data_IF_479767886247
#
_entry.id   IF_479767886247
#
_cell.length_a   1.000
_cell.length_b   1.000
_cell.length_c   1.000
_cell.angle_alpha   90.00
_cell.angle_beta   90.00
_cell.angle_gamma   90.00
#
_symmetry.space_group_name_H-M   'P 1'
#
loop_
_entity.id
_entity.type
_entity.pdbx_description
1 polymer ?
#
# COMPACT_ATOMS: atom_id res chain seq x y z
N UNK A 1 -10.74 19.19 66.64
CA UNK A 1 -10.16 18.04 65.94
C UNK A 1 -11.03 18.57 64.33
N UNK A 2 -9.98 19.05 63.51
CA UNK A 2 -10.78 19.80 62.71
C UNK A 2 -10.46 19.36 60.80
N UNK A 3 -11.16 18.46 60.41
CA UNK A 3 -10.83 18.41 59.23
C UNK A 3 -10.23 19.38 58.35
N UNK A 4 -8.76 19.61 57.51
CA UNK A 4 -9.00 19.79 56.10
C UNK A 4 -8.67 19.14 55.04
N UNK A 5 -9.91 19.26 54.31
CA UNK A 5 -9.88 19.19 52.99
C UNK A 5 -9.21 19.90 52.28
N UNK A 6 -7.69 19.18 51.30
CA UNK A 6 -7.04 19.60 49.93
C UNK A 6 -7.61 19.72 49.29
N UNK A 7 -7.86 20.23 48.55
CA UNK A 7 -8.62 20.38 47.26
C UNK A 7 -6.99 20.27 46.50
N UNK A 8 -6.86 19.29 46.01
CA UNK A 8 -5.89 19.90 44.40
C UNK A 8 -6.42 20.15 42.84
N UNK A 9 -6.05 21.49 42.72
CA UNK A 9 -6.76 22.00 41.40
C UNK A 9 -5.86 21.78 40.92
N UNK A 10 -5.59 20.88 39.75
CA UNK A 10 -4.45 20.39 38.45
C UNK A 10 -5.20 21.73 37.37
N UNK A 11 -4.33 22.79 37.06
CA UNK A 11 -4.54 24.05 36.33
C UNK A 11 -3.66 23.16 34.83
N UNK A 12 -4.52 22.45 33.74
CA UNK A 12 -4.21 21.99 32.86
C UNK A 12 -3.97 23.63 31.79
N UNK A 13 -2.81 23.72 31.87
CA UNK A 13 -2.36 25.41 30.93
C UNK A 13 -2.88 24.47 29.46
N UNK A 14 -3.56 24.95 28.38
CA UNK A 14 -3.63 24.44 27.39
C UNK A 14 -2.66 25.76 26.81
N UNK A 15 -1.62 25.26 26.86
CA UNK A 15 -0.53 26.04 26.23
C UNK A 15 -1.03 25.79 24.36
N UNK A 16 -1.24 26.13 23.98
CA UNK A 16 -1.36 26.55 22.61
C UNK A 16 -0.20 26.31 21.62
N UNK A 17 0.14 25.29 21.94
CA UNK A 17 1.74 25.09 21.15
C UNK A 17 1.16 25.15 19.66
N UNK A 18 2.06 25.75 18.97
CA UNK A 18 1.53 26.34 17.59
C UNK A 18 2.56 25.11 16.53
N UNK A 19 1.27 24.08 16.56
CA UNK A 19 2.60 23.18 15.65
C UNK A 19 2.96 24.12 14.35
N UNK A 20 4.05 24.13 14.71
CA UNK A 20 5.07 24.51 13.63
C UNK A 20 5.08 23.62 12.90
N UNK A 21 4.86 23.41 11.82
CA UNK A 21 5.14 22.38 10.33
C UNK A 21 6.63 22.88 10.40
N UNK A 22 7.08 22.19 11.54
CA UNK A 22 8.92 21.70 10.71
C UNK A 22 8.47 20.24 10.39
N UNK A 23 9.17 20.30 9.30
CA UNK A 23 9.88 18.79 8.87
C UNK A 23 10.33 17.75 10.05
N UNK A 24 9.47 17.48 10.35
CA UNK A 24 9.88 16.24 11.77
C UNK A 24 8.96 15.03 10.82
N UNK A 25 9.86 13.97 10.57
CA UNK A 25 9.35 12.87 9.96
C UNK A 25 8.41 11.99 11.11
N UNK A 26 7.63 11.45 10.79
CA UNK A 26 6.64 10.75 11.83
C UNK A 26 7.39 9.52 11.99
N UNK A 27 7.54 9.10 13.18
CA UNK A 27 8.33 7.69 13.23
C UNK A 27 7.10 6.83 12.77
N UNK A 28 7.01 5.50 12.61
CA UNK A 28 6.06 4.73 12.58
C UNK A 28 6.74 3.14 12.70
N UNK A 29 6.41 2.44 13.30
CA UNK A 29 6.95 1.43 13.91
C UNK A 29 6.29 0.03 13.70
N UNK A 30 7.32 -1.48 12.59
CA UNK A 30 6.86 -2.02 12.43
C UNK A 30 7.54 -3.08 13.51
N UNK A 31 6.66 -4.11 13.62
CA UNK A 31 6.95 -5.03 14.67
C UNK A 31 6.37 -6.64 13.62
N UNK A 32 8.02 -7.44 13.62
CA UNK A 32 8.25 -8.57 13.53
C UNK A 32 7.77 -9.50 14.77
N UNK A 33 6.58 -10.32 15.03
CA UNK A 33 6.47 -11.00 16.08
C UNK A 33 6.83 -12.31 16.40
N UNK A 34 6.73 -13.20 15.39
CA UNK A 34 7.56 -14.41 14.90
C UNK A 34 8.72 -14.62 14.98
N UNK A 35 9.33 -16.46 15.08
CA UNK A 35 10.30 -16.69 14.79
C UNK A 35 10.64 -16.77 13.22
N UNK A 36 10.47 -15.92 12.21
CA UNK A 36 10.81 -16.33 10.96
C UNK A 36 10.97 -14.89 10.37
N UNK A 37 11.82 -15.29 9.35
CA UNK A 37 12.01 -13.66 8.44
C UNK A 37 10.80 -13.21 7.87
N UNK A 38 11.14 -12.03 7.54
CA UNK A 38 9.83 -11.00 6.43
C UNK A 38 10.58 -10.86 5.49
N UNK A 39 10.66 -11.17 4.10
CA UNK A 39 11.18 -10.64 3.09
C UNK A 39 10.45 -10.02 2.22
N UNK A 40 10.44 -9.00 1.56
CA UNK A 40 9.39 -8.31 0.81
C UNK A 40 8.03 -8.43 1.09
N UNK A 41 7.64 -8.39 2.71
CA UNK A 41 6.70 -8.02 3.12
C UNK A 41 5.71 -7.51 2.98
N UNK A 42 4.43 -7.23 2.30
CA UNK A 42 4.12 -6.30 1.89
C UNK A 42 3.22 -5.46 3.28
N UNK A 43 2.72 -4.29 3.48
CA UNK A 43 2.37 -3.46 4.68
C UNK A 43 1.38 -2.62 4.24
N UNK A 44 0.32 -2.43 4.94
CA UNK A 44 -1.07 -1.93 4.50
C UNK A 44 -1.48 -1.21 5.73
N UNK A 45 -1.18 -0.24 6.02
CA UNK A 45 -1.80 0.54 7.49
C UNK A 45 -2.30 2.15 7.18
N UNK A 46 -3.24 2.52 7.73
CA UNK A 46 -3.74 3.60 8.07
C UNK A 46 -2.87 4.69 8.73
N UNK A 47 -2.83 5.92 7.91
CA UNK A 47 -2.02 6.93 8.97
C UNK A 47 -3.11 8.98 9.17
N UNK A 48 -3.33 8.73 10.52
CA UNK A 48 -4.41 10.15 10.04
C UNK A 48 -3.30 11.55 10.20
N UNK A 49 -3.54 12.17 9.22
CA UNK A 49 -2.89 13.59 9.38
C UNK A 49 -3.96 14.90 9.79
N UNK A 50 -3.26 15.60 10.05
CA UNK A 50 -3.82 16.62 11.62
C UNK A 50 -4.53 17.57 9.91
N UNK A 51 -5.53 18.35 10.14
CA UNK A 51 -6.89 19.16 9.25
C UNK A 51 -5.43 20.04 8.60
N UNK A 52 -5.37 20.48 7.45
CA UNK A 52 -4.49 21.91 6.63
C UNK A 52 -3.26 20.82 6.49
N UNK A 53 -2.64 20.08 6.54
CA UNK A 53 -1.48 19.52 6.93
C UNK A 53 -1.18 18.71 5.00
N UNK A 54 -2.06 17.71 4.85
CA UNK A 54 -1.88 16.87 3.65
C UNK A 54 -2.81 17.23 2.94
N UNK A 55 -2.19 17.77 1.59
CA UNK A 55 -3.32 17.95 0.84
C UNK A 55 -3.02 17.07 -0.70
N UNK A 56 -1.85 16.87 -1.13
CA UNK A 56 -1.33 15.92 -2.06
C UNK A 56 -0.59 14.58 -1.57
N UNK A 57 -1.18 13.48 -1.42
CA UNK A 57 -0.46 12.40 -0.81
C UNK A 57 0.53 11.77 -1.68
N UNK A 58 0.82 12.09 -3.31
CA UNK A 58 1.92 11.84 -3.97
C UNK A 58 2.84 12.93 -3.66
N UNK A 59 3.07 13.64 -2.18
CA UNK A 59 4.33 14.33 -1.26
C UNK A 59 4.65 13.67 -0.17
N UNK A 60 4.10 12.43 0.19
CA UNK A 60 4.72 11.87 1.12
C UNK A 60 5.59 10.78 0.79
N UNK A 61 6.52 10.40 1.75
CA UNK A 61 7.23 9.64 1.19
C UNK A 61 7.96 8.64 2.49
N UNK A 62 7.68 7.82 2.57
CA UNK A 62 8.59 6.45 3.68
C UNK A 62 9.82 6.22 3.32
N UNK A 63 10.70 6.14 4.58
CA UNK A 63 12.33 5.74 4.38
C UNK A 63 12.29 5.12 5.70
N UNK A 64 13.25 4.00 5.42
CA UNK A 64 14.35 3.16 6.32
C UNK A 64 16.14 4.08 6.63
N UNK A 65 15.89 4.71 7.46
CA UNK A 65 17.12 5.17 8.34
C UNK A 65 17.63 6.66 6.84
N UNK A 66 18.31 6.48 5.88
CA UNK A 66 17.95 7.68 5.15
C UNK A 66 17.77 7.54 3.55
N UNK A 67 17.55 5.64 3.28
CA UNK A 67 16.69 5.43 2.40
C UNK A 67 15.21 5.41 2.19
N UNK A 68 14.87 6.14 0.98
CA UNK A 68 13.33 6.53 0.59
C UNK A 68 12.90 5.19 0.43
N UNK A 69 12.38 4.59 0.66
CA UNK A 69 11.23 3.25 0.12
C UNK A 69 10.49 3.18 -0.86
N UNK A 70 10.17 2.53 -1.95
CA UNK A 70 8.79 3.04 -2.64
C UNK A 70 7.64 2.50 -1.40
N UNK A 71 6.45 3.59 -1.34
CA UNK A 71 5.76 3.66 -1.23
C UNK A 71 4.62 4.13 -1.50
N UNK A 72 3.26 4.21 -1.58
CA UNK A 72 2.07 4.40 -2.06
C UNK A 72 0.99 4.89 -0.73
N UNK A 73 0.32 6.09 -1.06
CA UNK A 73 -0.97 6.28 -0.41
C UNK A 73 -1.77 6.59 -0.72
N UNK A 74 -3.09 6.03 -0.29
CA UNK A 74 -4.23 5.69 -0.90
C UNK A 74 -5.22 6.97 0.26
N UNK A 75 -5.76 8.09 -0.01
CA UNK A 75 -6.75 8.89 0.66
C UNK A 75 -7.68 8.11 1.05
N UNK A 76 -8.71 8.06 2.15
CA UNK A 76 -9.55 7.83 2.47
C UNK A 76 -10.76 8.35 3.48
N UNK A 77 -9.65 8.95 4.12
CA UNK A 77 -11.25 10.20 4.68
C UNK A 77 -10.82 11.78 4.40
N UNK A 78 -11.19 12.64 4.25
CA UNK A 78 -10.95 13.92 3.93
C UNK A 78 -11.15 14.69 5.39
N UNK A 79 -11.12 16.23 5.16
CA UNK A 79 -11.36 17.01 6.69
C UNK A 79 -12.03 17.94 5.80
N UNK A 80 -12.89 19.09 6.83
CA UNK A 80 -13.68 19.70 5.95
C UNK A 80 -13.01 21.49 5.08
N UNK A 81 -11.89 21.12 5.24
CA UNK A 81 -11.09 21.88 4.31
C UNK A 81 -10.48 21.02 2.75
N UNK A 82 -10.39 19.74 3.34
CA UNK A 82 -10.47 19.10 2.12
C UNK A 82 -8.63 18.71 1.61
N UNK A 83 -8.21 18.30 3.22
CA UNK A 83 -6.85 18.02 3.46
C UNK A 83 -7.56 16.72 3.57
N UNK A 84 -6.06 15.65 3.32
CA UNK A 84 -6.24 14.41 4.01
C UNK A 84 -6.57 14.36 5.40
N UNK A 85 -7.42 13.49 5.76
CA UNK A 85 -7.44 12.90 7.54
C UNK A 85 -6.82 11.86 7.62
N UNK A 86 -6.75 10.78 6.51
CA UNK A 86 -6.39 9.39 6.90
C UNK A 86 -6.44 8.75 5.53
N UNK A 87 -5.17 8.53 5.37
CA UNK A 87 -4.54 7.29 4.03
C UNK A 87 -4.36 6.18 4.38
N UNK A 88 -4.63 5.67 3.23
CA UNK A 88 -3.55 4.03 3.67
C UNK A 88 -2.52 4.46 2.98
N UNK A 89 -0.94 3.58 3.62
CA UNK A 89 0.23 3.59 3.30
C UNK A 89 0.20 1.38 2.64
N UNK A 90 0.74 1.75 1.89
CA UNK A 90 1.04 0.78 1.00
C UNK A 90 2.53 0.91 0.81
N UNK A 91 3.37 -0.46 1.42
CA UNK A 91 4.64 -0.47 1.67
C UNK A 91 5.40 -1.85 1.58
N UNK A 92 6.50 -1.99 0.82
CA UNK A 92 7.06 -3.46 1.19
C UNK A 92 8.28 -3.35 2.50
N UNK A 93 8.70 -4.30 3.25
CA UNK A 93 9.91 -3.99 4.25
C UNK A 93 10.63 -5.72 4.02
N UNK A 94 11.61 -5.68 4.04
CA UNK A 94 12.46 -6.63 4.83
C UNK A 94 11.98 -6.55 6.35
N UNK A 95 12.27 -7.80 7.13
CA UNK A 95 11.99 -7.69 8.50
C UNK A 95 12.73 -8.89 9.22
N UNK A 96 13.93 -9.17 10.04
CA UNK A 96 14.13 -10.29 10.74
C UNK A 96 13.16 -10.49 11.65
N UNK A 97 13.19 -11.92 12.35
CA UNK A 97 12.48 -12.56 13.20
C UNK A 97 12.55 -11.80 14.40
N UNK A 98 11.50 -11.68 15.11
CA UNK A 98 11.47 -10.47 16.54
C UNK A 98 12.06 -9.00 16.18
N UNK A 99 12.11 -8.70 15.10
CA UNK A 99 12.68 -7.67 14.71
C UNK A 99 11.43 -6.42 15.11
N UNK A 100 11.69 -5.24 15.55
CA UNK A 100 11.01 -4.19 15.33
C UNK A 100 11.83 -2.88 14.63
N UNK A 101 11.20 -2.57 13.62
CA UNK A 101 11.67 -1.53 12.52
C UNK A 101 11.27 0.14 12.57
N UNK A 102 12.02 0.20 12.81
CA UNK A 102 11.42 2.60 12.35
C UNK A 102 11.21 2.83 11.19
N UNK A 103 10.19 3.45 10.44
CA UNK A 103 10.05 3.91 8.89
C UNK A 103 9.44 5.14 9.28
N UNK A 104 10.26 6.15 8.79
CA UNK A 104 10.23 7.68 8.70
C UNK A 104 8.74 8.23 7.77
N UNK A 105 8.41 8.73 8.20
CA UNK A 105 7.32 9.32 6.98
C UNK A 105 7.38 10.67 6.94
N UNK A 106 7.42 11.25 5.89
CA UNK A 106 8.06 12.92 5.75
C UNK A 106 6.99 13.27 5.10
N UNK A 107 7.30 14.60 5.17
CA UNK A 107 6.03 15.52 4.29
C UNK A 107 6.76 16.55 3.97
N UNK A 108 6.57 16.71 2.75
CA UNK A 108 6.94 17.39 1.76
C UNK A 108 7.71 17.72 0.34
N UNK A 109 7.77 18.58 -0.78
CA UNK A 109 8.21 19.42 -1.82
C UNK A 109 9.04 18.28 -2.90
N UNK A 110 9.71 16.94 -2.27
CA UNK A 110 10.19 16.16 -4.04
C UNK A 110 9.34 14.93 -3.87
N UNK A 111 8.78 14.25 -4.67
CA UNK A 111 8.27 13.30 -5.35
C UNK A 111 9.45 11.96 -5.48
N UNK A 112 9.82 11.33 -4.76
CA UNK A 112 10.83 10.22 -4.94
C UNK A 112 9.98 9.70 -5.84
N UNK A 113 10.85 9.42 -7.66
CA UNK A 113 10.65 8.76 -8.40
C UNK A 113 10.72 6.99 -8.19
N UNK A 114 9.92 6.41 -8.36
CA UNK A 114 9.89 5.01 -7.94
C UNK A 114 10.58 4.11 -8.85
N UNK A 115 11.44 3.16 -8.57
CA UNK A 115 12.27 2.68 -9.52
C UNK A 115 11.57 0.99 -9.68
N UNK A 116 10.97 0.94 -11.25
CA UNK A 116 10.40 -0.01 -12.09
C UNK A 116 8.87 0.44 -11.62
N UNK A 117 8.43 1.41 -11.70
CA UNK A 117 6.81 1.09 -11.52
C UNK A 117 6.20 0.36 -12.77
N UNK A 118 4.83 0.30 -11.78
CA UNK A 118 3.71 -0.62 -12.97
C UNK A 118 3.48 0.32 -13.64
N UNK A 119 3.81 -0.51 -15.31
CA UNK A 119 3.40 -0.10 -16.54
C UNK A 119 2.48 -0.76 -16.59
N UNK A 120 1.23 -0.27 -17.44
CA UNK A 120 0.13 -1.17 -17.92
C UNK A 120 0.01 -0.57 -19.41
N UNK A 121 -0.53 -1.65 -20.20
CA UNK A 121 -1.18 -1.03 -21.83
C UNK A 121 -1.98 -2.00 -21.88
N UNK A 122 -3.58 -1.36 -22.34
CA UNK A 122 -4.50 -1.64 -22.37
C UNK A 122 -4.53 -1.65 -23.89
N UNK A 123 -5.51 -2.89 -24.22
CA UNK A 123 -6.10 -2.87 -25.59
C UNK A 123 -7.41 -3.68 -26.03
N UNK A 124 -7.75 -3.40 -26.96
CA UNK A 124 -9.32 -4.14 -26.97
C UNK A 124 -9.19 -5.56 -26.60
N UNK A 125 -8.38 -6.65 -26.60
CA UNK A 125 -8.37 -8.22 -26.63
C UNK A 125 -7.45 -8.53 -25.20
N UNK A 126 -6.51 -7.86 -24.61
CA UNK A 126 -6.04 -7.59 -23.26
C UNK A 126 -5.49 -6.88 -22.48
N UNK A 127 -4.98 -6.97 -21.49
CA UNK A 127 -3.48 -5.45 -20.25
C UNK A 127 -2.91 -6.69 -20.11
N UNK A 128 -1.76 -5.85 -20.68
CA UNK A 128 -0.46 -6.01 -20.11
C UNK A 128 0.18 -5.66 -18.89
N UNK A 129 0.75 -5.83 -17.73
CA UNK A 129 1.13 -5.45 -16.64
C UNK A 129 2.31 -5.64 -17.07
N UNK A 130 3.63 -4.71 -16.56
CA UNK A 130 5.10 -4.94 -16.37
C UNK A 130 5.70 -4.00 -14.75
N UNK A 131 6.32 -4.90 -14.33
CA UNK A 131 7.12 -4.36 -13.25
C UNK A 131 8.74 -4.79 -12.90
N UNK A 132 9.23 -4.16 -13.08
CA UNK A 132 10.73 -4.60 -12.97
C UNK A 132 11.07 -6.16 -13.99
N UNK A 133 11.03 -7.55 -13.22
CA UNK A 133 11.35 -8.45 -13.82
C UNK A 133 10.11 -9.03 -14.07
N UNK A 134 9.17 -8.76 -14.05
CA UNK A 134 7.56 -9.27 -14.00
C UNK A 134 6.63 -8.63 -15.11
N UNK A 135 6.68 -9.60 -15.92
CA UNK A 135 5.58 -9.05 -17.17
C UNK A 135 4.60 -9.80 -17.15
N UNK A 136 3.26 -9.65 -17.20
CA UNK A 136 1.39 -10.00 -16.70
C UNK A 136 0.70 -9.68 -18.18
N UNK A 137 0.36 -10.73 -18.68
CA UNK A 137 -0.88 -10.65 -19.68
C UNK A 137 -2.10 -11.00 -19.24
N UNK A 138 -3.50 -10.52 -18.78
CA UNK A 138 -4.44 -10.68 -19.06
C UNK A 138 -5.41 -10.54 -19.82
N UNK A 139 -6.41 -11.60 -20.54
CA UNK A 139 -7.07 -11.86 -21.57
C UNK A 139 -8.64 -11.15 -21.37
N UNK A 140 -8.75 -10.55 -22.08
CA UNK A 140 -10.29 -9.95 -22.37
C UNK A 140 -11.50 -10.49 -22.82
N UNK A 141 -10.96 -11.76 -23.70
CA UNK A 141 -11.65 -12.27 -25.06
C UNK A 141 -12.00 -13.92 -24.21
N UNK A 142 -11.23 -14.41 -23.21
CA UNK A 142 -10.84 -15.28 -22.58
C UNK A 142 -10.85 -15.87 -21.54
N UNK A 143 -11.49 -16.30 -20.58
CA UNK A 143 -10.84 -16.71 -18.99
C UNK A 143 -10.31 -17.18 -18.89
N UNK A 144 -9.05 -16.81 -18.53
CA UNK A 144 -8.04 -18.01 -18.15
C UNK A 144 -7.03 -17.94 -17.02
N UNK A 145 -7.94 -16.42 -16.12
CA UNK A 145 -7.41 -15.85 -15.32
C UNK A 145 -6.00 -14.88 -15.36
N UNK A 146 -4.96 -15.62 -15.58
CA UNK A 146 -3.89 -15.18 -16.13
C UNK A 146 -3.25 -15.78 -17.50
N UNK A 147 -3.17 -14.84 -18.47
CA UNK A 147 -2.41 -15.07 -20.32
C UNK A 147 -1.54 -15.73 -20.24
N UNK A 148 -0.35 -15.25 -19.66
CA UNK A 148 1.04 -15.04 -19.30
C UNK A 148 1.33 -14.82 -18.34
N UNK A 149 2.85 -15.17 -17.37
CA UNK A 149 3.64 -14.64 -16.74
C UNK A 149 4.30 -15.20 -16.73
N UNK A 150 5.66 -14.42 -16.85
CA UNK A 150 6.94 -14.16 -16.97
C UNK A 150 7.69 -13.56 -15.89
N UNK A 151 8.78 -13.89 -15.56
CA UNK A 151 9.69 -13.74 -13.69
C UNK A 151 11.28 -13.86 -14.39
N UNK A 152 11.59 -12.57 -14.53
CA UNK A 152 13.04 -12.51 -14.49
C UNK A 152 13.49 -13.28 -16.06
N UNK A 153 12.94 -13.25 -16.82
CA UNK A 153 13.18 -14.13 -18.22
C UNK A 153 12.58 -15.46 -18.13
N UNK A 154 12.14 -15.73 -17.00
CA UNK A 154 11.55 -17.21 -17.20
C UNK A 154 10.30 -17.15 -17.55
N UNK A 155 9.43 -18.13 -18.24
CA UNK A 155 7.68 -18.35 -18.30
C UNK A 155 7.33 -18.88 -17.70
N UNK A 156 6.01 -18.68 -16.99
CA UNK A 156 5.95 -19.74 -14.93
C UNK A 156 4.54 -19.82 -15.83
N UNK A 157 3.81 -19.11 -16.35
CA UNK A 157 2.68 -19.40 -16.70
C UNK A 157 2.50 -18.98 -18.21
N UNK A 158 2.10 -19.71 -18.87
CA UNK A 158 1.97 -20.07 -20.67
C UNK A 158 0.28 -19.93 -21.14
N UNK A 159 0.03 -19.53 -22.55
CA UNK A 159 -0.67 -19.59 -22.98
C UNK A 159 -2.08 -20.58 -23.60
N UNK A 160 -1.58 -21.88 -23.15
CA UNK A 160 -2.25 -23.16 -22.75
C UNK A 160 -2.87 -23.35 -21.56
N UNK A 161 -3.74 -22.59 -20.99
CA UNK A 161 -4.52 -22.59 -19.84
C UNK A 161 -6.05 -23.19 -20.50
N UNK A 162 -6.73 -24.15 -19.52
CA UNK A 162 -7.93 -24.36 -19.67
C UNK A 162 -9.03 -23.45 -18.87
N UNK A 163 -8.51 -22.22 -18.35
CA UNK A 163 -9.21 -21.23 -17.56
C UNK A 163 -9.56 -21.96 -16.58
N UNK A 164 -10.31 -21.19 -16.03
CA UNK A 164 -10.79 -21.74 -14.82
C UNK A 164 -12.31 -23.04 -15.23
N UNK A 165 -11.75 -24.33 -14.69
CA UNK A 165 -12.50 -25.56 -14.87
C UNK A 165 -13.23 -25.96 -13.37
N UNK A 166 -14.47 -25.79 -13.61
CA UNK A 166 -15.33 -26.67 -12.62
C UNK A 166 -15.68 -28.02 -12.99
N UNK A 167 -15.63 -29.02 -11.99
CA UNK A 167 -15.82 -30.14 -11.99
C UNK A 167 -17.26 -30.68 -11.25
N UNK A 168 -17.81 -31.03 -12.01
CA UNK A 168 -19.55 -31.35 -11.03
C UNK A 168 -19.49 -33.00 -10.58
N UNK A 169 -20.32 -33.09 -9.78
CA UNK A 169 -19.78 -34.53 -8.93
C UNK A 169 -20.43 -35.92 -10.18
N UNK A 170 -20.87 -35.78 -11.34
CA UNK A 170 -20.69 -36.50 -12.47
C UNK A 170 -20.11 -36.38 -13.11
N UNK A 171 -18.82 -35.81 -13.19
CA UNK A 171 -17.44 -35.30 -14.06
C UNK A 171 -17.49 -34.90 -15.02
N UNK A 172 -18.62 -34.02 -14.95
CA UNK A 172 -18.89 -33.13 -16.39
C UNK A 172 -18.29 -32.19 -16.02
N UNK A 173 -17.08 -31.27 -16.99
CA UNK A 173 -16.45 -30.30 -16.72
C UNK A 173 -17.59 -29.16 -17.61
N UNK A 174 -17.34 -27.83 -16.73
CA UNK A 174 -17.89 -26.79 -16.90
C UNK A 174 -16.92 -25.36 -16.97
N UNK A 175 -16.24 -25.01 -17.92
CA UNK A 175 -15.62 -24.16 -18.51
C UNK A 175 -16.46 -22.65 -18.02
N UNK A 176 -15.45 -21.89 -17.53
CA UNK A 176 -15.62 -20.27 -17.60
C UNK A 176 -15.60 -20.25 -18.71
N UNK A 177 -16.64 -19.17 -19.69
CA UNK A 177 -16.92 -18.33 -20.60
C UNK A 177 -16.35 -17.13 -20.66
N UNK A 178 -16.11 -16.17 -21.83
CA UNK A 178 -15.69 -14.83 -21.75
C UNK A 178 -15.80 -14.24 -20.59
N UNK A 179 -14.53 -13.12 -20.10
CA UNK A 179 -15.07 -12.01 -19.12
C UNK A 179 -15.77 -11.52 -19.82
N UNK A 180 -16.84 -10.97 -18.70
CA UNK A 180 -17.88 -10.09 -18.79
C UNK A 180 -17.25 -8.32 -19.03
N UNK A 181 -16.13 -8.26 -18.11
CA UNK A 181 -14.97 -6.89 -18.12
C UNK A 181 -13.86 -7.50 -17.63
N UNK A 182 -12.74 -6.77 -17.93
CA UNK A 182 -11.44 -6.63 -16.76
C UNK A 182 -10.81 -5.58 -16.96
N UNK A 183 -10.84 -5.11 -15.83
CA UNK A 183 -10.54 -3.71 -15.04
C UNK A 183 -8.99 -3.53 -14.22
N UNK A 184 -8.85 -2.32 -14.78
CA UNK A 184 -7.43 -2.30 -13.52
C UNK A 184 -8.26 -0.65 -12.69
N UNK A 185 -8.27 -1.43 -11.42
CA UNK A 185 -9.10 -0.14 -10.43
C UNK A 185 -7.80 0.42 -9.91
N UNK A 186 -6.65 0.12 -9.93
CA UNK A 186 -5.34 0.72 -9.50
C UNK A 186 -4.35 1.01 -10.04
N UNK A 187 -3.75 1.75 -10.25
CA UNK A 187 -2.22 1.75 -10.88
C UNK A 187 -1.37 2.46 -9.87
N UNK A 188 -0.77 1.68 -9.06
CA UNK A 188 -0.31 2.78 -7.65
C UNK A 188 1.21 3.73 -8.09
N UNK A 189 1.57 3.90 -6.88
CA UNK A 189 2.77 4.17 -7.46
C UNK A 189 3.55 3.42 -6.59
N UNK A 190 3.89 2.25 -7.14
CA UNK A 190 5.01 1.21 -6.42
C UNK A 190 4.82 -0.45 -7.19
#
# INVERSE_FOLDING_TARGET
MKLYYSFFTILICLAYVPFRAGAEDIKLFVTNSVAADRIGEAITTGIPFPEGVVKDTGLLNVAIGNHVIPSQFTPIIAWSDGSVRWALLDTQIDITAHEERELSLSYGNKTHKTINPINIIENESSISLSSGGLFLTINKKEFNLIESLKIDGHKVITPQSRGLVIYLEDGTEVRAGPPTGVHVETVGPM
#
